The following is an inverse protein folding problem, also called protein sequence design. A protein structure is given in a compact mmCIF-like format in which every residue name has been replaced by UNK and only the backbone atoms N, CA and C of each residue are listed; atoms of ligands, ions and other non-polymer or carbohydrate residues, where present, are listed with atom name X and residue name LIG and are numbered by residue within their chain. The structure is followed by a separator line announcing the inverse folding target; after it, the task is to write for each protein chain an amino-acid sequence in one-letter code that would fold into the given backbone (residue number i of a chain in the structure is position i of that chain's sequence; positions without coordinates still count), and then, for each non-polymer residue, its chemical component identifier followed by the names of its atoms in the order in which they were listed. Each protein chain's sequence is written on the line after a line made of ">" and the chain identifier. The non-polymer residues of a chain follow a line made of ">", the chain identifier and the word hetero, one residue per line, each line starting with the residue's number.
data_IF_717889703399
#
_entry.id   IF_717889703399
#
_cell.length_a   1.000
_cell.length_b   1.000
_cell.length_c   1.000
_cell.angle_alpha   90.00
_cell.angle_beta   90.00
_cell.angle_gamma   90.00
#
_symmetry.space_group_name_H-M   'P 1'
#
loop_
_entity.id
_entity.type
_entity.pdbx_description
1 polymer ?
#
# COMPACT_ATOMS: atom_id res chain seq x y z
N UNK A 1 20.10 15.52 18.03
CA UNK A 1 19.62 16.30 17.05
C UNK A 1 18.87 15.43 16.03
N UNK A 2 17.27 16.08 15.94
CA UNK A 2 16.43 14.86 15.45
C UNK A 2 16.21 14.76 14.20
N UNK A 3 16.73 15.39 13.29
CA UNK A 3 16.73 15.28 11.53
C UNK A 3 18.07 15.31 11.21
N UNK A 4 19.27 14.16 11.77
CA UNK A 4 20.77 14.13 11.35
C UNK A 4 20.19 12.95 10.46
N UNK A 5 20.80 12.74 9.11
CA UNK A 5 20.74 11.73 8.12
C UNK A 5 21.18 10.75 8.85
N UNK A 6 20.33 9.45 9.19
CA UNK A 6 20.19 8.08 9.52
C UNK A 6 20.77 7.21 8.40
N UNK A 7 21.56 6.83 7.56
CA UNK A 7 20.72 5.98 6.73
C UNK A 7 19.76 5.99 5.49
N UNK A 8 18.84 6.64 5.47
CA UNK A 8 17.85 7.01 4.60
C UNK A 8 17.17 7.94 3.97
N UNK A 9 17.20 7.97 2.79
CA UNK A 9 16.71 9.39 2.09
C UNK A 9 15.65 8.89 1.36
N UNK A 10 14.48 9.40 2.01
CA UNK A 10 12.81 9.20 1.92
C UNK A 10 12.67 9.81 0.20
N UNK A 11 11.85 8.81 -0.56
CA UNK A 11 12.05 9.42 -2.29
C UNK A 11 10.43 10.13 -2.39
N UNK A 12 10.33 10.32 -3.73
CA UNK A 12 9.17 11.56 -3.84
C UNK A 12 8.07 10.26 -4.41
N UNK A 13 6.63 10.78 -4.39
CA UNK A 13 5.94 9.91 -5.12
C UNK A 13 5.40 9.86 -5.85
N UNK A 14 5.93 8.28 -6.53
CA UNK A 14 5.42 7.99 -7.83
C UNK A 14 4.16 7.97 -8.45
N UNK A 15 4.10 8.66 -9.88
CA UNK A 15 2.72 8.97 -10.34
C UNK A 15 2.71 7.82 -11.26
N UNK A 16 1.87 7.00 -10.96
CA UNK A 16 1.18 5.97 -12.23
C UNK A 16 -0.03 6.77 -12.85
N UNK A 17 -0.27 7.02 -13.92
CA UNK A 17 -1.26 8.07 -14.74
C UNK A 17 -2.02 6.86 -15.30
N UNK A 18 -3.33 6.25 -15.41
CA UNK A 18 -4.28 5.44 -15.84
C UNK A 18 -4.86 5.95 -17.22
N UNK A 19 -4.72 5.28 -18.50
CA UNK A 19 -4.86 6.23 -19.43
C UNK A 19 -6.25 5.36 -19.82
N UNK A 20 -6.87 6.09 -20.83
CA UNK A 20 -8.55 5.32 -21.40
C UNK A 20 -7.86 4.27 -22.49
N UNK A 21 -8.77 2.86 -21.87
CA UNK A 21 -8.60 1.82 -22.54
C UNK A 21 -9.91 1.37 -23.52
N UNK A 22 -10.15 0.18 -23.36
CA UNK A 22 -11.65 -0.11 -23.97
C UNK A 22 -13.25 0.25 -23.60
N UNK A 23 -13.77 0.65 -24.34
CA UNK A 23 -15.29 1.36 -24.16
C UNK A 23 -16.19 -0.30 -23.91
N UNK A 24 -16.90 -0.13 -22.89
CA UNK A 24 -18.01 -0.63 -23.42
C UNK A 24 -19.62 -0.43 -22.76
N UNK A 25 -20.62 -0.72 -23.07
CA UNK A 25 -22.01 -0.62 -22.78
C UNK A 25 -22.75 -1.52 -21.81
N UNK A 26 -23.17 -1.65 -20.91
CA UNK A 26 -23.52 -2.68 -19.93
C UNK A 26 -25.15 -2.34 -20.12
N UNK A 27 -26.11 -2.65 -20.32
CA UNK A 27 -27.69 -2.55 -19.67
C UNK A 27 -27.59 -3.17 -18.04
N UNK A 28 -28.37 -2.22 -17.03
CA UNK A 28 -28.58 -2.63 -16.17
C UNK A 28 -29.85 -2.59 -15.61
N UNK A 29 -30.82 -3.92 -14.89
CA UNK A 29 -32.04 -3.41 -14.11
C UNK A 29 -31.52 -2.99 -12.83
N UNK A 30 -32.49 -1.63 -12.56
CA UNK A 30 -32.84 -1.29 -10.95
C UNK A 30 -33.52 -1.85 -10.53
N UNK A 31 -33.23 -2.48 -9.88
CA UNK A 31 -34.14 -3.66 -8.24
C UNK A 31 -34.15 -2.93 -7.22
N UNK A 32 -33.31 -2.05 -6.97
CA UNK A 32 -33.26 -1.19 -5.67
C UNK A 32 -32.51 -0.13 -5.76
N UNK A 33 -32.98 0.88 -4.71
CA UNK A 33 -32.85 2.40 -4.57
C UNK A 33 -31.13 2.15 -4.79
N UNK A 34 -30.18 1.72 -4.51
CA UNK A 34 -28.94 1.24 -3.96
C UNK A 34 -28.42 0.80 -5.21
N UNK A 35 -27.53 0.74 -6.32
CA UNK A 35 -26.34 0.15 -7.18
C UNK A 35 -25.54 -0.92 -6.12
N UNK A 36 -25.33 -0.29 -5.06
CA UNK A 36 -23.66 -0.86 -4.72
C UNK A 36 -22.50 -0.16 -5.18
N UNK A 37 -22.58 1.09 -6.13
CA UNK A 37 -21.80 1.98 -6.06
C UNK A 37 -20.81 3.15 -5.02
N UNK A 38 -19.76 3.35 -5.18
CA UNK A 38 -18.94 4.49 -4.93
C UNK A 38 -17.90 4.75 -6.08
N UNK A 39 -18.86 6.20 -6.41
CA UNK A 39 -17.80 7.05 -7.32
C UNK A 39 -17.17 8.21 -6.70
N UNK A 40 -16.20 7.99 -7.47
CA UNK A 40 -15.07 9.40 -7.36
C UNK A 40 -15.17 10.02 -8.80
N UNK A 41 -14.27 11.57 -8.78
CA UNK A 41 -14.05 11.60 -9.96
C UNK A 41 -12.66 11.96 -9.52
N UNK A 42 -11.52 12.34 -10.97
CA UNK A 42 -10.92 12.94 -11.28
C UNK A 42 -10.25 14.46 -10.69
N UNK A 43 -11.18 15.29 -10.05
CA UNK A 43 -10.93 16.51 -10.24
C UNK A 43 -11.06 17.88 -11.80
N UNK A 44 -10.74 16.81 -12.81
CA UNK A 44 -11.06 16.88 -14.23
C UNK A 44 -11.77 16.66 -14.87
N UNK A 45 -13.70 16.63 -14.48
CA UNK A 45 -14.47 16.39 -15.17
C UNK A 45 -14.58 14.39 -15.77
N UNK A 46 -13.96 13.65 -15.36
CA UNK A 46 -14.70 11.98 -15.39
C UNK A 46 -14.30 11.43 -14.03
N UNK A 47 -15.64 11.49 -14.05
CA UNK A 47 -16.03 10.39 -12.52
C UNK A 47 -16.17 8.82 -12.82
N UNK A 48 -15.73 8.09 -12.28
CA UNK A 48 -15.06 6.88 -11.87
C UNK A 48 -15.25 5.93 -11.14
N UNK A 49 -15.56 4.43 -11.04
CA UNK A 49 -16.05 3.88 -10.07
C UNK A 49 -14.86 3.33 -9.04
N UNK A 50 -15.11 4.28 -7.63
CA UNK A 50 -14.16 3.79 -6.32
C UNK A 50 -14.31 2.00 -6.15
N UNK A 51 -15.51 1.74 -5.85
CA UNK A 51 -15.76 0.90 -4.91
C UNK A 51 -16.92 0.12 -5.31
N UNK A 52 -17.16 -1.06 -5.62
CA UNK A 52 -18.35 -2.11 -5.32
C UNK A 52 -18.46 -2.90 -4.49
N UNK A 53 -20.24 -2.68 -3.83
CA UNK A 53 -20.24 -3.43 -2.52
C UNK A 53 -20.78 -4.81 -3.12
N UNK A 54 -20.12 -5.65 -2.61
CA UNK A 54 -20.23 -7.20 -2.40
C UNK A 54 -21.96 -7.59 -2.27
N UNK A 55 -22.35 -8.41 -3.23
CA UNK A 55 -23.68 -9.11 -3.46
C UNK A 55 -24.64 -7.77 -4.22
N UNK A 56 -24.05 -6.73 -4.24
CA UNK A 56 -25.41 -5.81 -5.25
C UNK A 56 -25.47 -5.86 -6.46
N UNK A 57 -26.49 -5.09 -7.16
CA UNK A 57 -26.85 -5.34 -8.18
C UNK A 57 -25.54 -5.23 -9.17
N UNK A 58 -24.51 -3.98 -9.20
CA UNK A 58 -23.80 -4.30 -10.14
C UNK A 58 -22.16 -5.28 -9.50
N UNK A 59 -22.38 -5.50 -8.81
CA UNK A 59 -21.89 -6.58 -8.39
C UNK A 59 -21.42 -7.90 -8.95
N UNK A 60 -22.88 -8.08 -9.28
CA UNK A 60 -23.45 -9.25 -10.40
C UNK A 60 -23.17 -9.36 -11.76
N UNK A 61 -22.48 -8.23 -12.37
CA UNK A 61 -22.18 -7.57 -13.38
C UNK A 61 -20.54 -7.61 -13.59
N UNK A 62 -20.29 -8.99 -14.29
CA UNK A 62 -18.79 -8.83 -14.32
C UNK A 62 -17.82 -7.66 -15.18
N UNK A 63 -19.12 -7.07 -16.45
CA UNK A 63 -18.57 -6.63 -17.26
C UNK A 63 -18.15 -5.29 -16.39
N UNK A 64 -18.97 -4.68 -15.53
CA UNK A 64 -18.77 -3.89 -14.34
C UNK A 64 -17.48 -3.91 -13.54
N UNK A 65 -16.34 -3.08 -13.69
CA UNK A 65 -15.26 -3.41 -12.76
C UNK A 65 -14.83 -1.69 -11.75
N UNK A 66 -14.07 -2.16 -10.56
CA UNK A 66 -13.67 -0.72 -9.98
C UNK A 66 -12.55 -0.24 -11.22
N UNK A 67 -12.44 1.26 -11.22
CA UNK A 67 -11.87 1.78 -12.03
C UNK A 67 -11.90 2.52 -13.23
N UNK A 68 -13.42 1.59 -13.58
CA UNK A 68 -14.00 2.09 -15.34
C UNK A 68 -14.89 3.63 -14.56
N UNK A 69 -14.45 4.60 -16.16
CA UNK A 69 -15.15 5.85 -15.88
C UNK A 69 -16.44 5.50 -16.37
N UNK A 70 -17.20 6.82 -16.14
CA UNK A 70 -18.67 6.00 -16.45
C UNK A 70 -18.67 7.73 -17.94
N UNK A 71 -19.00 7.61 -19.10
CA UNK A 71 -18.97 8.77 -19.81
C UNK A 71 -20.45 8.44 -20.30
N UNK A 72 -21.07 7.94 -20.32
CA UNK A 72 -22.73 8.11 -20.33
C UNK A 72 -24.03 7.21 -19.41
N UNK A 73 -24.61 7.95 -18.71
CA UNK A 73 -26.13 7.12 -18.35
C UNK A 73 -27.39 7.47 -19.33
N UNK A 74 -27.81 6.15 -19.91
CA UNK A 74 -28.71 6.42 -21.21
C UNK A 74 -27.60 7.25 -22.05
N UNK A 75 -28.63 8.08 -22.75
CA UNK A 75 -28.06 8.65 -23.49
C UNK A 75 -27.37 10.15 -23.50
N UNK A 76 -27.33 10.60 -22.18
CA UNK A 76 -26.79 11.40 -21.18
C UNK A 76 -25.09 11.50 -21.03
N UNK A 77 -24.54 12.10 -22.10
CA UNK A 77 -23.29 12.11 -21.35
C UNK A 77 -22.90 12.85 -20.19
N UNK A 78 -22.32 12.15 -19.54
CA UNK A 78 -21.61 12.56 -17.99
C UNK A 78 -20.60 13.65 -17.92
N UNK A 79 -19.94 13.36 -18.99
CA UNK A 79 -18.29 14.18 -19.26
C UNK A 79 -18.59 15.58 -18.71
N UNK A 80 -17.65 16.24 -17.16
CA UNK A 80 -17.68 17.29 -16.87
C UNK A 80 -18.22 17.43 -15.47
N UNK A 81 -19.41 16.04 -15.32
CA UNK A 81 -19.79 15.92 -14.18
C UNK A 81 -19.40 15.82 -12.66
N UNK A 82 -19.52 16.17 -11.88
CA UNK A 82 -19.00 16.17 -10.77
C UNK A 82 -19.35 14.68 -10.46
N UNK A 83 -18.37 13.55 -9.13
CA UNK A 83 -18.90 12.55 -8.76
C UNK A 83 -20.64 12.22 -7.67
N UNK A 84 -20.12 13.59 -7.49
CA UNK A 84 -21.44 13.40 -6.31
C UNK A 84 -23.37 13.87 -7.31
N UNK A 85 -22.79 14.40 -8.90
CA UNK A 85 -23.64 14.32 -9.43
C UNK A 85 -24.39 13.10 -9.97
N UNK A 86 -23.28 12.53 -10.51
CA UNK A 86 -23.17 10.91 -10.99
C UNK A 86 -23.84 10.13 -10.20
N UNK A 87 -23.35 10.18 -9.05
CA UNK A 87 -24.56 9.67 -8.06
C UNK A 87 -25.74 10.03 -7.67
N UNK A 88 -25.97 11.12 -7.70
CA UNK A 88 -27.28 11.98 -7.69
C UNK A 88 -28.28 10.98 -8.73
N UNK A 89 -27.63 11.10 -10.34
CA UNK A 89 -28.46 10.92 -11.69
C UNK A 89 -28.59 9.08 -11.64
N UNK A 90 -27.51 8.38 -10.68
CA UNK A 90 -27.72 6.87 -10.78
C UNK A 90 -29.10 6.61 -9.88
N UNK A 91 -29.03 7.39 -8.52
CA UNK A 91 -30.15 7.07 -7.43
C UNK A 91 -31.54 7.75 -7.76
N UNK A 92 -31.36 8.84 -8.51
CA UNK A 92 -32.60 9.10 -9.13
C UNK A 92 -33.43 8.43 -10.25
N UNK A 93 -32.67 7.49 -11.04
CA UNK A 93 -33.03 6.41 -12.30
C UNK A 93 -34.25 5.95 -11.68
N UNK A 94 -35.67 5.76 -12.59
CA UNK A 94 -36.88 4.71 -12.10
C UNK A 94 -36.57 3.65 -11.68
N UNK A 95 -36.91 3.08 -10.66
CA UNK A 95 -36.82 1.37 -10.12
C UNK A 95 -37.80 0.31 -11.50
N UNK A 96 -37.26 -0.61 -11.18
CA UNK A 96 -37.84 -1.78 -12.48
C UNK A 96 -37.33 -1.37 -13.88
N UNK A 97 -36.80 -0.15 -14.23
CA UNK A 97 -36.79 -0.11 -15.18
C UNK A 97 -35.24 -0.22 -15.71
N UNK A 98 -34.59 -1.41 -16.82
CA UNK A 98 -33.14 -0.68 -17.46
C UNK A 98 -32.74 0.36 -17.74
N UNK A 99 -31.76 0.37 -17.30
CA UNK A 99 -30.75 2.06 -17.96
C UNK A 99 -29.55 0.88 -18.59
N UNK A 100 -29.18 2.49 -19.36
CA UNK A 100 -27.58 2.20 -19.64
C UNK A 100 -26.45 2.42 -19.26
N UNK A 101 -25.51 2.01 -19.17
CA UNK A 101 -24.08 2.64 -18.68
C UNK A 101 -22.84 2.64 -19.80
N UNK A 102 -22.62 3.95 -20.25
CA UNK A 102 -21.46 3.59 -21.33
C UNK A 102 -19.72 3.96 -20.28
N UNK A 103 -19.06 2.58 -20.38
CA UNK A 103 -18.59 3.20 -19.32
C UNK A 103 -16.33 2.98 -20.46
N UNK A 104 -15.72 3.62 -19.85
CA UNK A 104 -14.60 3.41 -20.02
C UNK A 104 -13.44 2.79 -19.27
N UNK A 105 -13.22 1.18 -19.18
CA UNK A 105 -11.99 0.80 -18.54
C UNK A 105 -10.60 1.42 -18.60
N UNK A 106 -9.51 1.35 -18.13
CA UNK A 106 -8.31 2.36 -17.54
C UNK A 106 -7.47 0.55 -18.48
N UNK A 107 -6.69 1.37 -19.50
CA UNK A 107 -5.82 0.42 -20.00
C UNK A 107 -5.31 -0.53 -18.21
N UNK A 108 -5.13 -2.18 -18.60
CA UNK A 108 -4.22 -2.55 -17.22
C UNK A 108 -3.16 -3.17 -18.09
N UNK A 109 -1.78 -3.44 -17.56
CA UNK A 109 -0.39 -3.61 -17.93
C UNK A 109 -0.68 -5.20 -18.19
N UNK A 110 -1.68 -6.13 -17.58
CA UNK A 110 -2.07 -7.56 -18.24
C UNK A 110 -2.37 -7.56 -19.18
N UNK A 111 -3.51 -7.07 -20.18
CA UNK A 111 -3.82 -7.10 -20.95
C UNK A 111 -3.38 -7.38 -22.26
N UNK A 112 -1.78 -6.77 -22.37
CA UNK A 112 -1.11 -7.33 -23.16
C UNK A 112 -0.42 -8.86 -23.31
N UNK A 113 -0.45 -9.31 -21.87
CA UNK A 113 0.23 -11.13 -22.31
C UNK A 113 -1.17 -11.86 -21.98
N UNK A 114 -1.65 -13.27 -23.00
CA UNK A 114 -2.56 -13.45 -23.08
C UNK A 114 -2.74 -14.28 -21.90
N UNK A 115 -4.01 -14.15 -21.18
CA UNK A 115 -4.79 -15.14 -20.03
C UNK A 115 -4.27 -16.58 -20.15
N UNK A 116 -3.18 -16.67 -19.59
CA UNK A 116 -3.56 -18.11 -18.65
C UNK A 116 -4.51 -17.92 -17.85
N UNK A 117 -5.36 -18.78 -17.48
CA UNK A 117 -6.59 -19.16 -16.52
C UNK A 117 -6.04 -19.28 -15.50
N UNK A 118 -5.93 -18.03 -14.13
CA UNK A 118 -5.81 -18.15 -12.83
C UNK A 118 -6.55 -17.13 -12.30
N UNK A 119 -7.90 -18.32 -11.44
CA UNK A 119 -8.98 -17.26 -11.07
C UNK A 119 -8.99 -15.88 -10.55
N UNK A 120 -9.54 -14.91 -10.69
CA UNK A 120 -9.00 -13.80 -10.03
C UNK A 120 -9.75 -14.07 -8.16
N UNK A 121 -9.05 -13.97 -7.37
CA UNK A 121 -8.42 -13.64 -6.49
C UNK A 121 -8.04 -12.52 -5.95
N UNK A 122 -9.31 -11.51 -5.61
CA UNK A 122 -9.00 -10.49 -4.98
C UNK A 122 -7.89 -10.59 -3.52
N UNK A 123 -6.87 -9.93 -3.57
CA UNK A 123 -5.99 -10.39 -2.11
C UNK A 123 -6.87 -9.36 -0.97
N UNK A 124 -7.19 -10.50 -0.51
CA UNK A 124 -7.45 -10.16 0.74
C UNK A 124 -7.02 -8.76 1.62
N UNK A 125 -7.41 -7.92 2.46
CA UNK A 125 -7.07 -6.96 3.02
C UNK A 125 -5.57 -7.62 4.38
N UNK A 126 -4.85 -7.13 2.78
CA UNK A 126 -3.07 -6.93 3.62
C UNK A 126 -2.97 -5.52 3.60
N UNK A 127 -2.47 -5.10 4.71
CA UNK A 127 -2.37 -3.68 5.28
C UNK A 127 -1.55 -3.42 4.42
N UNK A 128 -2.03 -1.96 3.60
CA UNK A 128 -1.60 -1.67 2.24
C UNK A 128 -1.23 -0.80 2.56
N UNK A 129 0.82 -1.12 2.57
CA UNK A 129 1.89 0.14 2.91
C UNK A 129 1.83 0.78 1.75
N UNK A 130 1.98 1.91 1.91
CA UNK A 130 2.24 3.30 0.64
C UNK A 130 2.76 2.57 -0.70
N UNK A 131 3.89 2.08 -0.58
CA UNK A 131 4.09 1.51 -1.48
C UNK A 131 5.51 2.14 -2.18
N UNK A 132 5.73 3.81 -1.16
CA UNK A 132 6.86 5.10 -0.76
C UNK A 132 8.14 3.95 -0.60
N UNK A 133 9.34 4.40 -1.50
CA UNK A 133 10.32 3.77 -1.69
C UNK A 133 11.16 4.90 -0.99
N UNK A 134 12.06 4.47 -0.12
CA UNK A 134 13.58 5.00 0.02
C UNK A 134 14.65 4.71 -0.18
N UNK A 135 15.81 5.35 -0.53
CA UNK A 135 16.93 5.14 -0.82
C UNK A 135 17.99 4.72 0.42
N UNK A 136 17.80 3.28 0.60
CA UNK A 136 18.54 3.06 1.89
C UNK A 136 20.07 3.11 2.07
N UNK A 137 21.39 4.07 2.24
CA UNK A 137 22.37 3.74 2.85
C UNK A 137 22.85 3.12 3.61
N UNK A 138 23.86 1.98 3.11
CA UNK A 138 23.98 0.82 4.44
C UNK A 138 25.78 1.18 4.15
N UNK A 139 26.51 1.35 5.40
CA UNK A 139 27.98 1.58 5.47
C UNK A 139 29.13 0.35 5.13
N UNK A 140 28.19 -1.09 5.08
CA UNK A 140 29.08 -2.02 4.34
C UNK A 140 28.64 -2.77 3.04
N UNK A 141 27.84 -1.64 1.76
CA UNK A 141 27.34 -2.38 0.99
C UNK A 141 26.79 -1.23 -0.03
N UNK A 142 26.09 -1.56 -1.09
CA UNK A 142 25.87 -0.51 -2.06
C UNK A 142 24.47 0.01 -1.53
N UNK A 143 23.80 1.24 -2.20
CA UNK A 143 22.55 1.94 -1.56
C UNK A 143 21.89 1.00 -2.26
N UNK A 144 20.34 1.25 -1.87
CA UNK A 144 19.59 0.43 -2.11
C UNK A 144 18.02 0.72 -2.25
N UNK A 145 17.18 0.40 -3.27
CA UNK A 145 15.91 0.82 -3.16
C UNK A 145 15.06 0.19 -2.50
N UNK A 146 14.30 0.31 -1.27
CA UNK A 146 13.43 -0.42 -0.07
C UNK A 146 12.41 0.52 0.06
N UNK A 147 11.30 -0.52 0.77
CA UNK A 147 10.28 0.58 1.26
C UNK A 147 10.58 1.11 2.00
N UNK A 148 10.05 1.96 2.47
CA UNK A 148 9.92 2.98 4.21
C UNK A 148 9.59 1.83 5.51
N UNK A 149 10.61 2.23 6.64
CA UNK A 149 10.50 1.07 7.51
C UNK A 149 8.87 1.46 7.96
N UNK A 150 8.71 0.06 8.46
CA UNK A 150 6.74 0.11 9.19
C UNK A 150 7.29 0.75 10.39
N UNK A 151 5.90 0.81 11.25
CA UNK A 151 6.19 1.67 12.88
C UNK A 151 6.29 0.68 13.55
N UNK A 152 6.44 -0.46 13.39
CA UNK A 152 7.72 -1.48 14.46
C UNK A 152 8.75 -1.31 14.36
N UNK A 153 9.57 -1.31 12.94
CA UNK A 153 10.78 -0.99 12.34
C UNK A 153 11.43 0.56 13.19
N UNK A 154 10.93 1.74 13.08
CA UNK A 154 10.90 3.02 13.57
C UNK A 154 11.00 2.92 15.00
N UNK A 155 9.91 2.12 15.69
CA UNK A 155 9.74 1.97 17.28
C UNK A 155 11.38 1.12 17.89
N UNK A 156 11.42 -0.05 17.05
CA UNK A 156 12.71 -0.97 17.44
C UNK A 156 14.00 -0.33 17.25
N UNK A 157 14.31 0.43 15.74
CA UNK A 157 15.18 0.95 15.69
C UNK A 157 15.68 2.71 17.03
N UNK A 158 14.58 3.11 17.39
CA UNK A 158 14.70 3.80 18.29
C UNK A 158 14.90 3.01 19.45
N UNK A 159 14.24 2.14 19.73
CA UNK A 159 14.55 1.22 21.20
C UNK A 159 16.36 1.04 21.57
N UNK A 160 16.71 0.43 20.05
CA UNK A 160 18.21 0.34 19.85
C UNK A 160 19.02 1.63 19.84
N UNK A 161 18.47 2.68 19.17
CA UNK A 161 19.47 3.64 19.61
C UNK A 161 19.64 4.52 20.51
N UNK A 162 18.64 4.08 21.69
CA UNK A 162 18.20 4.61 22.88
C UNK A 162 19.48 3.87 23.84
N UNK A 163 19.49 2.41 23.54
CA UNK A 163 20.52 1.99 24.06
C UNK A 163 22.01 1.94 23.79
N UNK A 164 22.22 1.84 22.17
CA UNK A 164 23.39 2.61 22.02
C UNK A 164 23.90 3.84 22.75
N UNK A 165 23.46 4.26 22.81
CA UNK A 165 23.35 5.70 23.92
C UNK A 165 23.95 5.27 24.91
N UNK A 166 22.99 4.92 25.85
CA UNK A 166 23.00 4.05 27.58
C UNK A 166 24.86 3.47 27.50
N UNK A 167 24.69 2.72 26.91
CA UNK A 167 26.29 1.74 26.81
C UNK A 167 27.54 2.03 26.21
N UNK A 168 27.39 2.92 25.02
CA UNK A 168 28.64 3.29 24.60
C UNK A 168 28.80 4.86 24.50
N UNK A 169 27.54 5.67 24.43
CA UNK A 169 27.24 6.96 24.50
C UNK A 169 27.51 7.65 23.17
N UNK A 170 26.83 6.84 21.93
CA UNK A 170 26.69 7.03 20.59
C UNK A 170 25.43 6.96 20.56
N UNK A 171 25.07 7.97 19.40
CA UNK A 171 23.31 7.69 18.39
C UNK A 171 23.96 7.53 17.09
N UNK A 172 23.59 6.22 16.96
CA UNK A 172 23.77 5.64 15.34
C UNK A 172 22.53 4.87 14.92
N UNK A 173 21.38 5.95 14.29
CA UNK A 173 20.37 5.24 13.53
C UNK A 173 20.43 4.38 12.95
N UNK A 174 21.70 4.42 11.88
CA UNK A 174 22.15 3.46 10.50
C UNK A 174 22.33 1.94 11.22
N UNK A 175 23.54 2.29 12.09
CA UNK A 175 23.45 0.84 13.04
C UNK A 175 22.65 0.16 14.14
N UNK A 176 21.46 1.25 14.36
CA UNK A 176 20.19 0.47 15.15
C UNK A 176 19.63 0.32 14.29
N UNK A 177 19.46 0.38 12.98
CA UNK A 177 18.62 -0.17 11.94
C UNK A 177 19.39 -1.53 11.37
N UNK A 178 19.95 -1.42 11.36
CA UNK A 178 21.15 -3.19 11.05
C UNK A 178 20.91 -3.85 12.12
N UNK A 179 20.74 -3.62 13.58
CA UNK A 179 20.52 -4.49 14.64
C UNK A 179 19.19 -5.07 14.46
N UNK A 180 18.17 -3.97 13.81
CA UNK A 180 16.82 -4.66 13.64
C UNK A 180 16.43 -5.23 12.58
N UNK A 181 17.46 -5.33 11.80
CA UNK A 181 16.88 -5.90 10.34
C UNK A 181 17.44 -7.45 10.52
N UNK A 182 19.01 -7.20 11.37
CA UNK A 182 19.88 -8.22 11.63
C UNK A 182 18.70 -9.35 12.26
N UNK A 183 17.82 -8.83 13.79
CA UNK A 183 17.10 -9.91 14.40
C UNK A 183 15.77 -10.38 13.95
N UNK A 184 15.23 -9.67 12.56
CA UNK A 184 14.30 -10.27 11.89
C UNK A 184 14.84 -11.47 10.95
N UNK A 185 15.89 -11.57 10.46
CA UNK A 185 16.30 -12.74 9.82
C UNK A 185 16.75 -13.89 10.47
N UNK A 186 16.76 -13.69 12.49
CA UNK A 186 17.22 -14.89 13.38
C UNK A 186 15.89 -14.60 14.14
N UNK A 187 16.01 -16.40 14.90
CA UNK A 187 14.94 -17.12 15.37
C UNK A 187 15.13 -17.15 16.87
N UNK A 188 16.26 -16.52 17.39
CA UNK A 188 16.88 -17.14 19.17
C UNK A 188 18.08 -15.66 19.21
N UNK A 189 18.23 -15.85 20.52
CA UNK A 189 19.07 -14.43 20.98
C UNK A 189 20.68 -15.10 20.51
N UNK A 190 20.70 -16.80 20.48
CA UNK A 190 22.13 -17.12 19.99
C UNK A 190 22.78 -17.46 18.44
N UNK A 191 21.25 -17.09 17.68
CA UNK A 191 21.52 -16.68 16.34
C UNK A 191 21.67 -15.03 15.86
N UNK A 192 20.77 -14.29 16.64
CA UNK A 192 21.10 -12.83 16.71
C UNK A 192 23.23 -13.12 16.95
N UNK A 193 23.07 -12.69 18.22
CA UNK A 193 24.36 -12.74 18.70
C UNK A 193 25.65 -12.85 17.86
N UNK A 194 25.44 -14.33 17.30
CA UNK A 194 26.61 -14.79 16.31
C UNK A 194 26.07 -14.34 14.98
N UNK A 195 24.94 -13.46 14.32
CA UNK A 195 25.24 -12.65 13.30
C UNK A 195 25.60 -11.39 13.30
N UNK A 196 25.70 -11.20 14.81
CA UNK A 196 25.74 -9.43 14.58
C UNK A 196 27.01 -9.38 15.14
N UNK A 197 27.93 -10.69 15.72
CA UNK A 197 29.63 -10.39 15.63
C UNK A 197 30.14 -10.53 14.36
N UNK A 198 28.90 -11.46 13.17
CA UNK A 198 29.79 -11.43 12.13
C UNK A 198 29.41 -10.12 11.02
N UNK A 199 28.41 -9.26 11.39
CA UNK A 199 28.30 -7.68 10.51
C UNK A 199 29.00 -6.65 11.12
N UNK A 200 29.24 -6.83 12.50
CA UNK A 200 29.42 -6.32 13.51
C UNK A 200 30.25 -6.10 14.75
N UNK A 201 31.17 -7.33 14.60
CA UNK A 201 31.89 -7.80 15.49
C UNK A 201 33.20 -7.02 15.46
N UNK A 202 33.55 -6.11 14.82
CA UNK A 202 34.80 -5.19 15.15
C UNK A 202 34.40 -3.90 16.27
N UNK A 203 32.98 -3.60 16.88
CA UNK A 203 32.29 -2.91 17.90
C UNK A 203 32.30 -3.78 19.40
N UNK A 204 32.61 -5.29 19.48
CA UNK A 204 32.77 -5.97 20.83
C UNK A 204 31.93 -5.74 21.63
N UNK A 205 30.28 -6.07 20.82
CA UNK A 205 29.30 -5.67 21.96
C UNK A 205 29.84 -6.93 22.99
N UNK A 206 29.12 -6.23 24.67
CA UNK A 206 28.95 -7.43 25.52
C UNK A 206 27.84 -8.45 25.13
N UNK A 207 27.78 -9.80 26.06
CA UNK A 207 26.40 -10.23 25.86
C UNK A 207 25.49 -9.73 26.37
N UNK A 208 25.90 -8.92 27.29
CA UNK A 208 24.29 -8.55 28.02
C UNK A 208 23.62 -7.49 27.47
N UNK A 209 24.39 -6.70 26.30
CA UNK A 209 23.82 -5.59 25.65
C UNK A 209 23.48 -6.31 24.30
N UNK A 210 23.59 -7.43 24.04
CA UNK A 210 23.07 -8.20 22.88
C UNK A 210 21.58 -8.81 23.56
N UNK A 211 21.42 -9.03 24.46
CA UNK A 211 20.08 -9.73 25.29
C UNK A 211 18.93 -8.25 25.29
N UNK A 212 19.79 -7.19 25.57
CA UNK A 212 18.71 -6.32 25.61
C UNK A 212 18.40 -5.47 24.54
N UNK A 213 19.39 -5.86 23.64
CA UNK A 213 18.77 -4.94 21.51
C UNK A 213 17.70 -6.45 21.81
N UNK A 214 18.13 -7.28 21.71
CA UNK A 214 16.80 -8.22 21.42
C UNK A 214 15.64 -8.49 22.38
N UNK A 215 15.92 -8.41 23.46
CA UNK A 215 15.00 -7.78 24.43
C UNK A 215 13.60 -6.58 24.11
N UNK A 216 14.57 -5.43 24.11
CA UNK A 216 13.43 -4.03 23.19
C UNK A 216 12.79 -4.64 21.96
N UNK A 217 13.93 -5.30 21.13
CA UNK A 217 13.14 -5.21 19.83
C UNK A 217 11.98 -6.59 19.80
N UNK A 218 11.81 -7.22 20.95
CA UNK A 218 10.81 -8.36 21.15
C UNK A 218 9.77 -7.35 21.79
N UNK A 219 10.22 -6.35 22.37
CA UNK A 219 8.78 -5.32 23.30
C UNK A 219 8.63 -4.88 21.93
N UNK A 220 8.98 -3.70 21.62
CA UNK A 220 8.41 -3.24 20.19
C UNK A 220 7.58 -3.93 19.17
N UNK A 221 7.93 -5.15 19.32
CA UNK A 221 7.71 -6.00 18.42
C UNK A 221 5.58 -6.45 18.87
N UNK A 222 5.78 -6.95 20.11
CA UNK A 222 4.56 -6.64 21.31
C UNK A 222 3.27 -5.85 20.66
N UNK A 223 4.07 -4.15 21.12
CA UNK A 223 3.55 -2.80 20.92
C UNK A 223 2.82 -2.72 19.54
N UNK A 224 3.54 -3.01 18.86
CA UNK A 224 3.16 -2.72 17.28
C UNK A 224 1.91 -3.89 17.05
N UNK A 225 2.05 -5.17 17.22
CA UNK A 225 1.44 -5.89 17.09
C UNK A 225 -0.23 -6.58 17.34
#
# INVERSE_FOLDING_TARGET
>A
MQKLLGGQIGLEDFIFAHVRGQRKEVQVLKTEDALGLTITDNGAGYAFIKRIKEGSIINRIEAVCVGDSIEAINDHSIVGCRHYEVAKMLRELPKAQPFTLRLVQPKRAFDMIGQRSRGSKCPVEAKVSSGRETLRLRAGGPATLEEVPGEFEEEASQKVDDLLESYMGIRDPELASTMVETSKATATVQEFARRLDSVLGEFGFPDEFVVEVWAAIAEAREACG
#
